data_IF_316680039124
#
_entry.id   IF_316680039124
#
_cell.length_a   1.000
_cell.length_b   1.000
_cell.length_c   1.000
_cell.angle_alpha   90.00
_cell.angle_beta   90.00
_cell.angle_gamma   90.00
#
_symmetry.space_group_name_H-M   'P 1'
#
loop_
_entity.id
_entity.type
_entity.pdbx_description
1 polymer ?
#
# COMPACT_ATOMS: atom_id res chain seq x y z
N UNK A 1 4.52 6.65 1.13
CA UNK A 1 4.79 7.78 2.08
C UNK A 1 4.96 8.79 1.54
N UNK A 2 3.58 9.67 1.41
CA UNK A 2 3.57 11.01 1.12
C UNK A 2 3.94 11.70 1.61
N UNK A 3 3.63 12.22 2.96
CA UNK A 3 4.39 13.21 4.21
C UNK A 3 4.87 12.50 5.39
N UNK A 4 5.05 13.52 6.45
CA UNK A 4 5.55 13.03 7.51
C UNK A 4 5.12 12.21 8.55
N UNK A 5 3.58 13.16 8.18
CA UNK A 5 2.15 12.47 8.81
C UNK A 5 1.48 11.28 8.27
N UNK A 6 1.59 10.74 7.30
CA UNK A 6 1.50 10.05 6.77
C UNK A 6 2.26 8.92 6.92
N UNK A 7 3.41 8.76 7.38
CA UNK A 7 4.36 7.50 7.76
C UNK A 7 3.60 6.93 8.72
N UNK A 8 3.46 7.33 9.96
CA UNK A 8 2.35 7.04 10.98
C UNK A 8 1.16 5.90 10.65
N UNK A 9 0.52 6.27 9.93
CA UNK A 9 -0.80 5.20 9.31
C UNK A 9 -0.17 4.30 8.71
N UNK A 10 0.66 4.79 7.46
CA UNK A 10 1.44 3.96 6.40
C UNK A 10 2.44 2.41 7.08
N UNK A 11 2.83 2.93 8.36
CA UNK A 11 3.53 1.70 9.34
C UNK A 11 2.45 1.04 10.58
N UNK A 12 0.83 1.75 10.20
CA UNK A 12 0.53 0.98 11.25
C UNK A 12 -0.49 0.06 10.37
N UNK A 13 -0.80 0.36 9.04
CA UNK A 13 -1.83 -0.50 8.22
C UNK A 13 -0.62 -1.32 7.68
N UNK A 14 0.64 -1.67 7.26
CA UNK A 14 1.94 -2.32 7.12
C UNK A 14 1.91 -3.23 8.67
N UNK A 15 2.11 -2.97 9.57
CA UNK A 15 1.51 -3.71 10.94
C UNK A 15 0.39 -4.67 10.93
N UNK A 16 -0.48 -4.14 10.59
CA UNK A 16 -1.68 -5.11 10.34
C UNK A 16 -1.88 -6.05 9.30
N UNK A 17 -0.97 -5.76 8.06
CA UNK A 17 -1.40 -6.48 7.31
C UNK A 17 0.11 -7.74 7.41
N UNK A 18 1.03 -7.25 8.35
CA UNK A 18 2.07 -8.54 8.57
C UNK A 18 1.63 -9.04 9.74
N UNK A 19 0.69 -8.69 10.84
CA UNK A 19 0.25 -9.54 11.94
C UNK A 19 -1.19 -10.59 11.12
N UNK A 20 -1.45 -9.99 9.71
CA UNK A 20 -1.95 -11.09 8.74
C UNK A 20 -1.55 -12.16 8.39
N UNK A 21 -0.11 -12.43 8.43
CA UNK A 21 1.40 -13.26 7.75
C UNK A 21 1.69 -12.79 6.32
N UNK A 22 1.36 -11.24 5.86
CA UNK A 22 1.70 -10.87 4.64
C UNK A 22 2.70 -10.21 4.69
N UNK A 23 4.24 -10.33 3.88
CA UNK A 23 5.22 -9.53 3.92
C UNK A 23 5.05 -8.34 3.30
N UNK A 24 4.91 -7.42 4.03
CA UNK A 24 5.08 -5.66 3.78
C UNK A 24 6.40 -4.81 3.87
N UNK A 25 6.77 -4.17 2.79
CA UNK A 25 7.55 -3.28 2.57
C UNK A 25 7.43 -1.44 3.06
N UNK A 26 7.43 -0.50 4.07
CA UNK A 26 6.90 0.53 3.92
C UNK A 26 8.20 1.33 2.90
N UNK A 27 7.83 2.04 2.41
CA UNK A 27 9.15 3.16 1.56
C UNK A 27 9.51 3.99 2.92
N UNK A 28 10.67 4.45 3.18
CA UNK A 28 11.59 4.76 4.09
C UNK A 28 11.19 6.60 3.82
N UNK A 29 10.94 7.02 2.75
CA UNK A 29 11.24 8.21 2.66
C UNK A 29 10.10 9.01 1.90
N UNK A 30 9.55 10.25 2.33
CA UNK A 30 7.90 11.18 1.39
C UNK A 30 9.05 11.36 0.14
N UNK A 31 8.93 10.61 -0.93
CA UNK A 31 9.13 11.04 -2.21
C UNK A 31 7.44 10.94 -3.11
N UNK A 32 8.43 11.30 -4.21
CA UNK A 32 7.04 11.15 -5.59
C UNK A 32 7.08 9.58 -5.53
N UNK A 33 5.11 9.37 -5.80
CA UNK A 33 4.57 8.03 -6.29
C UNK A 33 5.46 7.78 -7.32
N UNK A 34 6.16 8.46 -8.28
CA UNK A 34 6.53 7.63 -9.47
C UNK A 34 7.97 6.73 -9.15
N UNK A 35 8.78 7.15 -8.45
CA UNK A 35 9.81 7.00 -7.55
C UNK A 35 9.52 5.44 -6.91
N UNK A 36 8.56 6.01 -5.59
CA UNK A 36 7.85 4.67 -5.29
C UNK A 36 7.14 3.53 -6.18
N UNK A 37 6.45 3.87 -7.10
CA UNK A 37 6.15 2.97 -7.68
C UNK A 37 7.15 1.74 -8.94
N UNK A 38 8.56 2.37 -8.99
CA UNK A 38 9.88 2.56 -9.62
C UNK A 38 10.36 1.49 -8.72
N UNK A 39 10.81 1.47 -7.39
CA UNK A 39 11.19 1.16 -6.71
C UNK A 39 10.20 -0.71 -6.20
N UNK A 40 9.38 -0.64 -5.77
CA UNK A 40 8.36 -1.17 -5.54
C UNK A 40 8.55 -2.38 -7.13
N UNK A 41 8.41 -2.18 -8.56
CA UNK A 41 9.14 -2.62 -9.50
C UNK A 41 9.95 -2.99 -9.42
N UNK A 42 11.35 -2.52 -9.38
CA UNK A 42 13.09 -3.26 -9.04
C UNK A 42 12.88 -4.30 -7.93
N UNK A 43 12.42 -4.49 -7.11
CA UNK A 43 11.97 -5.58 -5.94
C UNK A 43 11.03 -6.25 -6.06
N UNK A 44 10.37 -6.44 -7.49
CA UNK A 44 9.18 -7.21 -7.68
C UNK A 44 8.20 -7.58 -7.15
N UNK A 45 7.64 -6.13 -6.25
CA UNK A 45 6.39 -6.26 -5.33
C UNK A 45 5.47 -5.97 -6.76
N UNK A 46 4.37 -7.52 -6.06
CA UNK A 46 3.36 -7.08 -7.16
C UNK A 46 2.03 -6.39 -6.81
N UNK A 47 1.76 -6.07 -5.51
CA UNK A 47 1.07 -4.31 -5.27
C UNK A 47 1.85 -3.68 -4.25
N UNK A 48 1.35 -2.82 -4.88
CA UNK A 48 1.49 -1.23 -4.15
C UNK A 48 -0.30 -0.92 -3.07
N UNK A 49 0.20 -0.74 -1.65
CA UNK A 49 -1.13 0.39 -1.36
C UNK A 49 -0.37 1.76 -1.08
N UNK A 50 -1.27 2.21 -1.50
CA UNK A 50 -1.28 3.84 -1.75
C UNK A 50 -2.37 4.60 -0.34
N UNK A 51 -1.82 5.37 0.25
CA UNK A 51 -2.52 6.22 1.02
C UNK A 51 -1.88 7.88 1.60
N UNK A 52 -2.92 8.11 0.65
CA UNK A 52 -2.60 9.79 0.78
C UNK A 52 -3.90 10.13 1.44
N UNK A 53 -3.86 11.97 1.44
CA UNK A 53 -4.89 12.35 2.60
C UNK A 53 -6.24 11.90 2.29
N UNK A 54 -6.63 11.91 1.16
CA UNK A 54 -8.13 11.19 0.66
C UNK A 54 -8.55 10.30 1.33
N UNK A 55 -7.59 8.95 0.77
CA UNK A 55 -7.74 7.98 1.45
C UNK A 55 -7.90 7.62 3.31
N UNK A 56 -6.95 8.05 3.88
CA UNK A 56 -6.69 8.30 4.95
C UNK A 56 -8.55 9.07 5.99
N UNK A 57 -8.58 9.96 5.22
CA UNK A 57 -9.87 10.94 5.46
C UNK A 57 -11.19 9.67 5.37
N UNK A 58 -10.84 9.16 4.35
CA UNK A 58 -12.39 8.07 3.97
C UNK A 58 -11.72 6.37 4.61
N UNK A 59 -10.87 6.67 5.30
CA UNK A 59 -10.80 5.16 5.40
C UNK A 59 -10.57 4.05 4.41
N UNK A 60 -9.87 4.56 3.61
CA UNK A 60 -9.41 3.97 1.96
C UNK A 60 -8.22 3.44 2.37
N UNK A 61 -7.84 1.97 1.09
CA UNK A 61 -6.87 1.94 0.52
C UNK A 61 -6.88 2.14 -0.99
N UNK A 62 -5.78 2.69 -1.85
CA UNK A 62 -6.07 2.14 -2.63
C UNK A 62 -4.60 1.56 -3.62
N UNK A 63 -5.23 0.40 -3.54
CA UNK A 63 -4.41 -1.06 -3.93
C UNK A 63 -4.14 -0.82 -5.53
N UNK A 64 -2.63 -0.65 -5.90
CA UNK A 64 -2.18 -0.99 -7.09
C UNK A 64 -1.21 -2.14 -7.79
N UNK A 65 -2.13 -2.62 -8.59
CA UNK A 65 -1.50 -4.07 -9.11
C UNK A 65 -0.25 -3.44 -9.78
N UNK A 66 1.09 -3.83 -9.91
CA UNK A 66 2.25 -3.82 -10.70
C UNK A 66 2.60 -3.98 -11.93
N UNK A 67 1.45 -5.24 -12.04
CA UNK A 67 1.90 -6.23 -13.18
C UNK A 67 1.00 -5.66 -14.62
N UNK A 68 -0.26 -5.96 -13.66
CA UNK A 68 -1.67 -4.72 -14.78
C UNK A 68 -1.69 -3.51 -14.99
N UNK A 69 -1.02 -2.53 -14.00
CA UNK A 69 -1.25 -1.45 -13.87
C UNK A 69 -2.59 -0.92 -13.28
N UNK A 70 -3.80 -1.74 -13.16
CA UNK A 70 -4.58 -1.31 -12.31
C UNK A 70 -5.07 -0.38 -11.12
N UNK A 71 -5.77 -0.44 -10.58
CA UNK A 71 -5.51 0.30 -9.47
C UNK A 71 -7.43 0.17 -8.92
N UNK A 72 -7.44 -0.13 -7.58
CA UNK A 72 -9.13 -0.01 -6.69
C UNK A 72 -8.74 0.60 -5.78
N UNK A 73 -9.38 0.83 -5.75
CA UNK A 73 -9.97 2.03 -4.03
C UNK A 73 -10.55 0.56 -3.13
N UNK A 74 -10.29 0.54 -1.99
CA UNK A 74 -11.10 -0.61 -1.03
C UNK A 74 -11.10 0.02 0.15
N UNK A 75 -12.05 -0.21 0.87
CA UNK A 75 -12.08 -0.39 2.26
C UNK A 75 -10.61 -0.37 3.03
N UNK A 76 -10.21 0.10 3.85
CA UNK A 76 -9.05 -0.32 4.56
C UNK A 76 -9.65 -1.77 5.61
N UNK A 77 -10.74 -1.69 5.90
CA UNK A 77 -11.18 -3.00 6.58
C UNK A 77 -11.15 -4.60 5.62
N UNK A 78 -11.41 -3.94 4.15
CA UNK A 78 -11.23 -5.50 2.97
C UNK A 78 -10.03 -5.55 2.57
N UNK A 79 -9.01 -4.62 2.80
CA UNK A 79 -7.66 -5.19 2.11
C UNK A 79 -6.70 -6.29 2.21
N UNK A 80 -7.10 -6.59 3.73
CA UNK A 80 -6.07 -7.91 4.04
C UNK A 80 -6.98 -9.31 3.10
N UNK A 81 -8.41 -9.13 3.02
CA UNK A 81 -8.81 -10.05 2.16
C UNK A 81 -8.65 -10.03 1.10
N UNK A 82 -8.68 -9.08 0.60
CA UNK A 82 -8.57 -8.74 -0.88
C UNK A 82 -6.88 -9.08 -1.36
N UNK A 83 -5.92 -8.96 -0.73
CA UNK A 83 -4.36 -9.13 -0.58
C UNK A 83 -4.61 -10.90 -0.58
N UNK A 84 -5.38 -11.11 0.36
CA UNK A 84 -5.25 -13.07 0.79
C UNK A 84 -6.14 -13.88 -0.44
N UNK A 85 -6.59 -13.25 -1.44
CA UNK A 85 -7.43 -14.15 -2.50
C UNK A 85 -6.79 -13.63 -3.53
N UNK A 86 -5.90 -12.73 -3.86
CA UNK A 86 -4.93 -12.65 -5.13
C UNK A 86 -3.78 -13.41 -4.84
N UNK A 87 -3.66 -13.95 -6.06
CA UNK A 87 -1.86 -14.91 -5.76
C UNK A 87 -0.73 -13.87 -5.57
N UNK A 88 -0.13 -13.99 -4.49
CA UNK A 88 1.01 -13.66 -3.97
C UNK A 88 2.38 -14.01 -4.13
#
# INVERSE_FOLDING_TARGET
>A
VWNEESIGESLKLAGELRQQGLRVLVYPEADKLGKQFKYASIINVPFVCVLGETELAENKVTLKNMQTGEQETVLRGDIVSKLKGLPL
#
